data_IF_401987317186
#
_entry.id   IF_401987317186
#
_cell.length_a   1.000
_cell.length_b   1.000
_cell.length_c   1.000
_cell.angle_alpha   90.00
_cell.angle_beta   90.00
_cell.angle_gamma   90.00
#
_symmetry.space_group_name_H-M   'P 1'
#
loop_
_entity.id
_entity.type
_entity.pdbx_description
1 polymer ?
#
# COMPACT_ATOMS: atom_id res chain seq x y z
N UNK A 1 62.00 27.73 33.47
CA UNK A 1 60.18 27.92 32.67
C UNK A 1 59.74 26.93 32.18
N UNK A 2 58.53 26.23 32.52
CA UNK A 2 58.13 25.60 31.27
C UNK A 2 56.98 26.02 31.29
N UNK A 3 57.02 25.66 29.56
CA UNK A 3 55.63 25.93 28.94
C UNK A 3 54.93 24.94 29.17
N UNK A 4 53.60 24.95 29.61
CA UNK A 4 52.63 23.73 29.62
C UNK A 4 52.17 24.03 28.55
N UNK A 5 51.54 22.92 27.41
CA UNK A 5 50.57 22.58 26.25
C UNK A 5 49.74 21.91 26.71
N UNK A 6 48.69 22.94 26.52
CA UNK A 6 47.54 22.88 26.71
C UNK A 6 46.83 21.97 25.45
N UNK A 7 46.38 20.52 25.80
CA UNK A 7 45.50 19.59 24.37
C UNK A 7 44.05 20.42 24.21
N UNK A 8 43.90 20.82 23.46
CA UNK A 8 42.35 21.03 23.14
C UNK A 8 41.83 19.40 23.06
N UNK A 9 40.97 18.56 23.28
CA UNK A 9 40.29 17.80 22.84
C UNK A 9 39.16 18.47 22.37
N UNK A 10 39.31 17.47 21.21
CA UNK A 10 38.19 17.79 20.02
C UNK A 10 36.88 17.24 20.94
N UNK A 11 35.94 17.79 20.99
CA UNK A 11 34.58 17.05 21.28
C UNK A 11 33.91 17.01 20.13
N UNK A 12 33.86 15.42 19.73
CA UNK A 12 33.29 15.25 18.60
C UNK A 12 31.77 15.24 19.20
N UNK A 13 30.82 16.07 18.46
CA UNK A 13 29.57 16.04 18.73
C UNK A 13 29.10 15.40 17.80
N UNK A 14 28.10 14.62 18.02
CA UNK A 14 27.65 13.20 16.69
C UNK A 14 26.76 14.28 15.90
N UNK A 15 27.14 13.62 14.88
CA UNK A 15 25.69 14.11 13.93
C UNK A 15 24.66 14.11 14.44
N UNK A 16 22.98 14.81 14.40
CA UNK A 16 22.04 15.01 14.57
C UNK A 16 21.61 14.03 13.23
N UNK A 17 21.21 12.89 14.03
CA UNK A 17 20.85 11.72 12.57
C UNK A 17 19.65 12.18 12.44
N UNK A 18 19.96 12.29 10.47
CA UNK A 18 19.18 13.06 9.54
C UNK A 18 17.24 11.94 10.08
N UNK A 19 16.34 12.85 10.44
CA UNK A 19 15.46 12.15 10.53
C UNK A 19 14.88 11.78 9.58
N UNK A 20 14.37 10.45 8.65
CA UNK A 20 13.95 9.89 7.81
C UNK A 20 12.62 10.18 7.45
N UNK A 21 12.29 11.01 6.01
CA UNK A 21 11.11 11.93 5.70
C UNK A 21 10.10 10.61 5.22
N UNK A 22 9.03 10.13 5.48
CA UNK A 22 8.21 8.91 5.37
C UNK A 22 7.13 9.45 4.83
N UNK A 23 6.19 9.25 4.08
CA UNK A 23 4.93 9.03 3.50
C UNK A 23 4.30 7.88 3.06
N UNK A 24 2.48 7.53 3.64
CA UNK A 24 1.70 6.46 3.03
C UNK A 24 1.00 6.91 2.01
N UNK A 25 0.44 6.70 1.26
CA UNK A 25 -0.50 6.46 0.82
C UNK A 25 -1.88 5.94 0.32
N UNK A 26 -2.74 5.74 1.01
CA UNK A 26 -4.08 4.99 1.05
C UNK A 26 -4.61 4.79 -0.22
N UNK A 27 -4.82 4.22 -1.06
CA UNK A 27 -5.53 3.70 -2.20
C UNK A 27 -6.60 2.76 -2.01
N UNK A 28 -8.11 3.40 -2.11
CA UNK A 28 -9.46 2.24 -1.27
C UNK A 28 -9.78 1.79 -2.72
N UNK A 29 -10.79 0.82 -2.19
CA UNK A 29 -11.52 0.43 -3.05
C UNK A 29 -12.46 0.41 -3.80
N UNK A 30 -13.46 0.23 -4.11
CA UNK A 30 -14.70 0.43 -4.41
C UNK A 30 -15.74 0.06 -3.51
N UNK A 31 -16.42 0.66 -2.33
CA UNK A 31 -17.14 0.23 -1.41
C UNK A 31 -16.22 0.35 -0.57
N UNK A 32 -14.77 0.20 -0.40
CA UNK A 32 -14.05 -0.42 0.88
C UNK A 32 -12.80 0.52 0.76
N UNK A 33 -13.54 1.70 1.60
CA UNK A 33 -12.71 2.67 2.25
C UNK A 33 -11.59 3.11 3.21
N UNK A 34 -10.84 4.19 3.18
CA UNK A 34 -9.33 3.73 4.28
C UNK A 34 -10.21 3.63 5.89
N UNK A 35 -11.24 3.43 6.33
CA UNK A 35 -11.76 3.17 7.69
C UNK A 35 -11.87 1.78 7.80
N UNK A 36 -11.93 1.21 6.63
CA UNK A 36 -11.90 -0.23 6.43
C UNK A 36 -11.20 -1.47 7.45
N UNK A 37 -11.06 -2.19 7.65
CA UNK A 37 -9.86 -3.17 8.58
C UNK A 37 -8.76 -3.02 8.02
N UNK A 38 -8.28 -3.58 6.40
CA UNK A 38 -7.33 -3.98 6.31
C UNK A 38 -6.26 -2.47 6.15
N UNK A 39 -7.74 -1.37 5.39
CA UNK A 39 -6.36 -0.29 5.76
C UNK A 39 -6.27 0.73 6.55
N UNK A 40 -7.61 0.64 7.32
CA UNK A 40 -7.65 1.04 8.95
C UNK A 40 -6.01 0.62 9.97
N UNK A 41 -6.04 -0.83 10.25
CA UNK A 41 -5.02 -1.09 10.70
C UNK A 41 -3.77 -1.15 9.92
N UNK A 42 -3.49 -0.72 9.02
CA UNK A 42 -2.24 -0.72 8.00
C UNK A 42 -1.95 0.66 8.20
N UNK A 43 -2.91 1.85 8.33
CA UNK A 43 -2.89 3.15 8.55
C UNK A 43 -2.21 3.44 10.01
N UNK A 44 -3.07 2.87 11.11
CA UNK A 44 -2.63 2.92 12.15
C UNK A 44 -1.06 2.54 12.21
N UNK A 45 -0.72 1.38 12.08
CA UNK A 45 0.77 0.34 11.83
C UNK A 45 1.74 1.73 11.40
N UNK A 46 1.78 2.20 10.24
CA UNK A 46 2.55 3.24 9.54
C UNK A 46 2.26 4.17 10.27
N UNK A 47 1.64 5.14 10.57
CA UNK A 47 1.52 6.11 11.48
C UNK A 47 2.10 6.28 12.80
N UNK A 48 2.19 4.85 13.40
CA UNK A 48 3.23 4.46 14.38
C UNK A 48 4.72 4.23 14.22
N UNK A 49 5.17 4.25 12.93
CA UNK A 49 6.44 3.74 12.24
C UNK A 49 6.95 5.02 12.17
N UNK A 50 5.83 6.15 11.80
CA UNK A 50 6.45 7.77 11.70
C UNK A 50 6.35 8.48 10.41
N UNK A 51 5.63 7.19 9.49
CA UNK A 51 4.82 7.79 8.19
C UNK A 51 3.71 9.09 8.26
N UNK A 52 3.72 10.02 7.44
CA UNK A 52 3.02 11.04 6.68
C UNK A 52 2.00 10.07 6.05
N UNK A 53 0.05 10.54 6.69
CA UNK A 53 0.00 10.32 5.46
C UNK A 53 -0.97 11.12 4.88
N UNK A 54 -1.33 10.16 3.56
CA UNK A 54 -2.48 11.12 2.62
C UNK A 54 -3.44 9.73 1.99
N UNK A 55 -4.47 10.00 2.74
CA UNK A 55 -5.46 8.99 2.14
C UNK A 55 -6.23 9.74 0.76
N UNK A 56 -6.30 8.93 -0.13
CA UNK A 56 -7.26 9.31 -1.44
C UNK A 56 -8.65 9.00 -1.30
N UNK A 57 -9.23 9.75 -1.79
CA UNK A 57 -11.31 9.56 -1.35
C UNK A 57 -11.44 9.48 -2.92
N UNK A 58 -11.69 8.67 -3.86
CA UNK A 58 -12.42 8.91 -4.55
C UNK A 58 -13.69 9.20 -4.47
N UNK A 59 -14.75 9.81 -6.08
CA UNK A 59 -16.20 11.13 -5.98
C UNK A 59 -16.90 9.27 -5.97
N UNK A 60 -17.85 9.98 -7.02
CA UNK A 60 -18.99 8.72 -7.67
C UNK A 60 -18.26 7.78 -8.86
N UNK A 61 -18.19 7.10 -8.38
CA UNK A 61 -17.66 5.98 -9.21
C UNK A 61 -19.06 4.89 -9.72
N UNK A 62 -18.76 4.16 -10.87
CA UNK A 62 -19.50 3.70 -11.29
C UNK A 62 -20.25 1.87 -10.87
N UNK A 63 -20.96 1.98 -10.52
CA UNK A 63 -22.13 0.68 -9.90
C UNK A 63 -22.22 -0.67 -11.37
N UNK A 64 -22.27 -1.45 -10.53
CA UNK A 64 -22.43 -2.87 -10.92
C UNK A 64 -21.38 -3.24 -11.94
N UNK A 65 -19.92 -2.89 -11.45
CA UNK A 65 -18.65 -3.43 -12.08
C UNK A 65 -18.19 -4.61 -12.38
N UNK A 66 -18.85 -5.21 -10.79
CA UNK A 66 -18.43 -7.01 -11.61
C UNK A 66 -18.86 -7.46 -12.93
N UNK A 67 -18.16 -8.13 -13.28
CA UNK A 67 -18.22 -8.99 -14.31
C UNK A 67 -18.50 -7.55 -15.83
N UNK A 68 -18.11 -6.73 -15.32
CA UNK A 68 -18.48 -6.11 -16.58
C UNK A 68 -17.20 -5.14 -16.49
N UNK A 69 -16.34 -5.17 -17.93
CA UNK A 69 -14.72 -4.67 -17.63
C UNK A 69 -14.53 -3.46 -18.16
N UNK A 70 -16.30 -2.78 -19.06
CA UNK A 70 -15.67 -1.48 -19.58
C UNK A 70 -16.25 -0.43 -17.71
N UNK A 71 -17.32 -1.06 -17.55
CA UNK A 71 -17.29 -0.23 -16.10
C UNK A 71 -16.42 -0.38 -15.19
N UNK A 72 -15.89 -1.49 -15.15
CA UNK A 72 -14.23 -1.90 -14.37
C UNK A 72 -13.40 -0.66 -14.70
N UNK A 73 -12.96 -0.53 -16.46
CA UNK A 73 -12.21 0.41 -16.98
C UNK A 73 -12.49 1.87 -16.76
N UNK A 74 -14.31 2.29 -16.56
CA UNK A 74 -14.12 3.58 -16.52
C UNK A 74 -13.87 4.04 -14.92
N UNK A 75 -14.52 2.83 -13.87
CA UNK A 75 -14.20 3.11 -12.55
C UNK A 75 -12.97 3.50 -12.21
N UNK A 76 -12.19 2.66 -12.95
CA UNK A 76 -10.30 2.34 -12.75
C UNK A 76 -9.97 4.10 -13.20
N UNK A 77 -10.19 4.53 -14.41
CA UNK A 77 -10.19 5.87 -14.63
C UNK A 77 -10.16 7.11 -14.41
N UNK A 78 -11.86 7.09 -13.46
CA UNK A 78 -12.14 7.71 -12.74
C UNK A 78 -11.51 7.99 -11.31
N UNK A 79 -11.32 6.90 -10.93
CA UNK A 79 -10.34 6.90 -9.80
C UNK A 79 -8.85 6.80 -9.64
N UNK A 80 -8.59 7.36 -10.79
CA UNK A 80 -6.79 7.25 -11.07
C UNK A 80 -6.80 8.93 -11.11
N UNK A 81 -7.94 9.26 -11.74
CA UNK A 81 -8.00 11.18 -12.00
C UNK A 81 -8.47 11.23 -10.85
N UNK A 82 -9.16 11.08 -9.92
CA UNK A 82 -9.05 11.05 -8.44
C UNK A 82 -8.29 11.53 -7.72
N UNK A 83 -7.49 10.50 -7.59
CA UNK A 83 -5.74 10.26 -7.31
C UNK A 83 -4.80 11.29 -7.29
N UNK A 84 -4.38 11.51 -9.13
CA UNK A 84 -3.69 12.39 -9.75
C UNK A 84 -4.34 13.97 -9.37
N UNK A 85 -5.24 14.27 -8.94
CA UNK A 85 -5.93 15.78 -8.26
C UNK A 85 -5.86 15.55 -7.49
N UNK A 86 -5.81 15.03 -6.05
CA UNK A 86 -5.13 15.05 -4.72
C UNK A 86 -4.35 14.78 -4.34
N UNK A 87 -3.14 14.07 -5.07
CA UNK A 87 -2.16 13.97 -5.15
C UNK A 87 -0.91 15.21 -5.52
N UNK A 88 -1.55 16.03 -6.46
CA UNK A 88 -0.27 16.46 -7.15
C UNK A 88 0.26 17.72 -6.25
N UNK A 89 -0.19 17.67 -5.23
CA UNK A 89 0.59 19.26 -4.07
C UNK A 89 1.35 18.65 -3.62
N UNK A 90 2.06 16.84 -3.34
CA UNK A 90 2.59 16.41 -3.01
C UNK A 90 3.83 16.21 -3.67
N UNK A 91 4.90 16.63 -2.93
CA UNK A 91 6.22 16.34 -3.79
C UNK A 91 6.84 15.11 -3.22
N UNK A 92 6.67 14.02 -3.51
CA UNK A 92 7.28 12.71 -3.17
C UNK A 92 8.55 12.61 -3.22
N UNK A 93 9.55 13.39 -4.35
CA UNK A 93 11.03 13.60 -4.11
C UNK A 93 11.13 14.21 -2.83
N UNK A 94 10.79 14.84 -1.85
CA UNK A 94 11.22 15.25 -0.57
C UNK A 94 11.11 13.87 0.69
N UNK A 95 10.83 12.89 0.26
CA UNK A 95 10.43 11.89 1.01
C UNK A 95 11.65 10.50 0.73
N UNK A 96 12.12 9.70 2.04
CA UNK A 96 13.01 9.20 1.89
C UNK A 96 12.52 7.76 1.73
N UNK A 97 11.49 7.49 2.36
CA UNK A 97 10.46 6.11 2.49
C UNK A 97 9.09 6.86 1.83
N UNK A 98 8.29 5.94 0.60
CA UNK A 98 7.21 5.91 -0.23
C UNK A 98 6.72 4.45 0.01
N UNK A 99 5.32 4.51 1.01
CA UNK A 99 4.55 3.34 0.75
C UNK A 99 3.30 3.51 -0.07
N UNK A 100 2.83 2.78 -0.46
CA UNK A 100 1.68 2.70 -1.34
C UNK A 100 0.53 1.38 -0.77
N UNK A 101 -0.41 1.71 0.21
CA UNK A 101 -1.14 0.81 1.06
C UNK A 101 -2.57 1.06 -0.05
N UNK A 102 -2.98 -0.33 -0.74
CA UNK A 102 -3.80 -0.32 -1.74
C UNK A 102 -5.11 -1.25 -1.93
N UNK A 103 -5.98 -1.77 -1.96
CA UNK A 103 -7.46 -2.55 -2.07
C UNK A 103 -8.25 -2.71 -3.24
N UNK A 104 -8.08 -3.54 -4.01
CA UNK A 104 -9.06 -3.91 -4.94
C UNK A 104 -8.77 -2.94 -5.97
N UNK A 105 -9.68 -2.55 -6.71
CA UNK A 105 -8.96 -0.84 -8.23
C UNK A 105 -7.75 -0.47 -7.56
N UNK A 106 -7.93 -0.36 -6.28
CA UNK A 106 -7.06 0.85 -5.65
C UNK A 106 -5.71 0.30 -6.02
N UNK A 107 -6.01 -0.89 -6.37
CA UNK A 107 -4.24 -1.26 -6.49
C UNK A 107 -3.68 -0.81 -7.92
N UNK A 108 -4.89 -1.54 -8.80
CA UNK A 108 -4.24 -0.93 -9.95
C UNK A 108 -4.05 0.41 -10.06
N UNK A 109 -4.71 1.74 -9.27
CA UNK A 109 -4.62 2.82 -9.19
C UNK A 109 -3.33 3.27 -8.87
N UNK A 110 -3.09 2.36 -7.55
CA UNK A 110 -1.64 3.12 -6.93
C UNK A 110 -0.61 3.12 -8.13
N UNK A 111 -0.32 1.29 -8.82
CA UNK A 111 0.38 1.14 -9.55
C UNK A 111 0.38 1.91 -10.76
N UNK A 112 -0.62 2.70 -11.37
CA UNK A 112 -0.57 3.33 -12.37
C UNK A 112 -0.10 5.17 -11.91
N UNK A 113 -0.56 5.16 -11.01
CA UNK A 113 0.00 6.40 -10.32
C UNK A 113 1.45 6.55 -10.59
N UNK A 114 1.98 5.85 -9.41
CA UNK A 114 3.74 5.35 -9.27
C UNK A 114 4.60 5.50 -11.01
N UNK A 115 3.79 4.94 -11.92
CA UNK A 115 4.01 4.54 -13.12
C UNK A 115 4.67 5.82 -13.98
N UNK A 116 3.13 6.49 -13.61
CA UNK A 116 2.97 7.89 -14.91
C UNK A 116 3.87 9.02 -13.90
N UNK A 117 4.13 8.73 -12.34
CA UNK A 117 4.78 10.24 -12.03
C UNK A 117 6.14 9.38 -11.56
N UNK A 118 6.51 8.51 -12.20
CA UNK A 118 7.90 7.74 -11.88
C UNK A 118 7.91 7.97 -9.84
N UNK A 119 7.20 7.34 -9.25
CA UNK A 119 7.68 7.63 -8.12
C UNK A 119 7.86 6.07 -7.75
N UNK A 120 9.23 5.90 -7.30
CA UNK A 120 9.87 4.56 -6.99
C UNK A 120 9.40 4.50 -4.97
N UNK A 121 7.80 3.89 -5.19
CA UNK A 121 7.12 3.28 -3.75
C UNK A 121 7.19 1.57 -3.77
N UNK A 122 7.71 1.24 -2.14
CA UNK A 122 7.08 -0.31 -2.07
C UNK A 122 5.25 0.18 -1.69
N UNK A 123 4.94 -1.38 -1.93
CA UNK A 123 3.45 -1.63 -2.08
C UNK A 123 2.78 -2.58 -1.12
N UNK A 124 1.78 -2.36 -0.72
CA UNK A 124 0.66 -3.33 -0.11
C UNK A 124 -0.16 -3.70 -0.81
N UNK A 125 -0.56 -4.76 -1.51
CA UNK A 125 -1.66 -5.15 -2.46
C UNK A 125 -2.35 -5.67 -1.70
N UNK A 126 -3.80 -5.38 -1.10
CA UNK A 126 -4.42 -6.37 -0.85
C UNK A 126 -5.61 -6.61 -2.20
N UNK A 127 -6.32 -7.43 -2.00
CA UNK A 127 -6.98 -8.24 -2.67
C UNK A 127 -7.00 -7.72 -4.19
N UNK A 128 -5.88 -7.94 -5.09
CA UNK A 128 -5.93 -7.02 -6.45
C UNK A 128 -6.71 -7.74 -7.29
N UNK A 129 -7.33 -6.79 -7.88
CA UNK A 129 -7.93 -7.49 -9.46
C UNK A 129 -7.30 -8.08 -10.63
N UNK A 130 -7.30 -8.89 -11.34
CA UNK A 130 -6.87 -9.16 -12.73
C UNK A 130 -6.27 -8.16 -12.98
N UNK A 131 -7.05 -6.83 -13.58
CA UNK A 131 -6.74 -5.99 -14.31
C UNK A 131 -5.26 -5.27 -13.65
N UNK A 132 -5.56 -5.37 -12.21
CA UNK A 132 -4.51 -4.70 -11.84
C UNK A 132 -2.66 -5.10 -12.10
N UNK A 133 -2.69 -6.36 -12.56
CA UNK A 133 -1.71 -6.74 -13.02
C UNK A 133 -1.02 -5.67 -14.22
N UNK A 134 -1.85 -5.23 -15.17
CA UNK A 134 -1.25 -4.61 -16.06
C UNK A 134 -0.43 -3.30 -16.01
N UNK A 135 -0.56 -3.11 -14.45
CA UNK A 135 0.13 -2.24 -13.51
C UNK A 135 0.78 -2.19 -12.90
N UNK A 136 0.97 -3.10 -12.52
CA UNK A 136 1.92 -3.21 -11.07
C UNK A 136 3.44 -3.74 -11.57
N UNK A 137 4.01 -3.06 -11.64
CA UNK A 137 5.58 -3.15 -11.70
C UNK A 137 6.14 -3.08 -10.41
N UNK A 138 5.80 -2.30 -9.72
CA UNK A 138 7.00 -1.99 -8.76
C UNK A 138 6.89 -2.83 -7.43
N UNK A 139 7.98 -3.03 -6.45
CA UNK A 139 7.63 -4.14 -5.77
C UNK A 139 6.95 -4.05 -4.52
N UNK A 140 6.42 -5.18 -3.57
CA UNK A 140 5.65 -5.17 -2.59
C UNK A 140 5.68 -6.22 -2.67
N UNK A 141 4.18 -6.11 -1.42
CA UNK A 141 3.47 -7.66 -0.98
C UNK A 141 2.27 -7.74 -1.20
N UNK A 142 1.66 -8.98 -1.50
CA UNK A 142 0.33 -9.09 -2.34
C UNK A 142 -0.43 -10.06 -0.63
N UNK A 143 -1.76 -9.67 -0.75
CA UNK A 143 -2.46 -10.56 0.21
C UNK A 143 -3.74 -10.86 -0.96
N UNK A 144 -4.22 -12.28 -0.53
CA UNK A 144 -5.33 -12.58 -1.32
C UNK A 144 -6.13 -14.24 -0.52
N UNK A 145 -7.42 -14.03 -0.60
CA UNK A 145 -8.29 -15.11 0.22
C UNK A 145 -9.03 -15.60 -1.17
N UNK A 146 -8.38 -17.06 -1.07
CA UNK A 146 -9.39 -18.04 -1.68
C UNK A 146 -10.66 -18.63 -2.50
N UNK A 147 -11.59 -17.68 -1.92
CA UNK A 147 -12.94 -17.30 -1.88
C UNK A 147 -13.10 -16.29 -2.23
N UNK A 148 -12.13 -15.30 -2.99
CA UNK A 148 -12.38 -14.13 -3.45
C UNK A 148 -13.04 -14.11 -5.01
N UNK A 149 -14.06 -13.58 -4.94
CA UNK A 149 -15.00 -13.72 -6.45
C UNK A 149 -14.81 -13.16 -7.59
N UNK A 150 -13.60 -12.45 -7.27
CA UNK A 150 -13.49 -11.31 -7.71
C UNK A 150 -11.89 -11.38 -8.62
N UNK A 151 -11.00 -12.45 -8.42
CA UNK A 151 -10.20 -13.14 -8.82
C UNK A 151 -9.30 -14.42 -8.77
N UNK A 152 -9.44 -14.99 -9.57
CA UNK A 152 -8.93 -16.94 -9.47
C UNK A 152 -7.48 -16.53 -9.01
N UNK A 153 -7.45 -17.79 -7.70
CA UNK A 153 -6.13 -18.01 -6.97
C UNK A 153 -5.21 -18.68 -7.77
N UNK A 154 -5.28 -19.25 -8.71
CA UNK A 154 -4.03 -18.97 -9.58
C UNK A 154 -3.81 -18.42 -10.52
N UNK A 155 -4.59 -17.62 -11.20
CA UNK A 155 -4.07 -16.55 -11.40
C UNK A 155 -3.71 -15.50 -10.87
N UNK A 156 -3.71 -15.18 -9.60
CA UNK A 156 -3.04 -14.36 -9.06
C UNK A 156 -1.79 -15.37 -8.52
N UNK A 157 -1.72 -16.15 -8.33
CA UNK A 157 -0.17 -17.09 -8.03
C UNK A 157 0.73 -17.16 -9.32
N UNK A 158 0.50 -16.91 -10.35
CA UNK A 158 0.83 -17.29 -11.50
C UNK A 158 1.42 -15.59 -11.92
N UNK A 159 0.72 -14.39 -11.62
CA UNK A 159 1.20 -12.98 -11.81
C UNK A 159 1.82 -12.72 -10.96
N UNK A 160 1.53 -13.30 -9.56
CA UNK A 160 2.70 -12.69 -8.61
C UNK A 160 4.27 -13.93 -8.51
N UNK A 161 4.05 -14.67 -9.10
CA UNK A 161 5.59 -15.09 -9.62
C UNK A 161 5.78 -14.45 -10.71
N UNK A 162 5.38 -14.09 -11.62
CA UNK A 162 6.33 -13.86 -13.08
C UNK A 162 6.91 -12.59 -12.07
N UNK A 163 6.21 -11.37 -11.61
CA UNK A 163 6.92 -10.05 -10.89
C UNK A 163 7.25 -10.48 -9.60
N UNK A 164 7.89 -11.71 -8.99
CA UNK A 164 8.81 -11.76 -7.63
C UNK A 164 8.13 -11.46 -6.48
N UNK A 165 6.70 -11.30 -6.49
CA UNK A 165 6.27 -10.83 -5.88
C UNK A 165 5.57 -11.57 -4.48
N UNK A 166 6.05 -11.37 -3.33
CA UNK A 166 5.65 -12.30 -2.29
C UNK A 166 4.30 -12.33 -1.87
N UNK A 167 3.50 -13.52 -2.30
CA UNK A 167 2.09 -13.85 -2.16
C UNK A 167 1.61 -14.00 -0.45
N UNK A 168 0.67 -13.67 0.03
CA UNK A 168 -0.30 -14.46 1.53
C UNK A 168 -1.55 -14.76 0.89
N UNK A 169 -1.61 -16.25 1.04
CA UNK A 169 -3.00 -16.47 0.86
C UNK A 169 -3.47 -16.87 2.14
N UNK A 170 -4.89 -16.71 2.18
CA UNK A 170 -5.82 -16.88 3.50
C UNK A 170 -6.63 -17.94 3.31
N UNK A 171 -6.61 -18.92 2.95
CA UNK A 171 -7.74 -19.82 2.81
C UNK A 171 -9.35 -19.30 3.14
N UNK A 172 -10.05 -19.84 2.39
CA UNK A 172 -11.89 -19.67 2.84
C UNK A 172 -11.96 -18.03 2.89
N UNK A 173 -11.06 -17.23 2.85
CA UNK A 173 -11.10 -15.91 2.82
C UNK A 173 -11.60 -14.97 1.84
N UNK A 174 -12.72 -14.18 1.54
CA UNK A 174 -13.62 -13.37 0.45
C UNK A 174 -12.45 -12.56 0.55
N UNK A 175 -12.97 -11.09 -1.28
CA UNK A 175 -12.66 -10.02 -1.49
C UNK A 175 -11.94 -9.57 -0.04
N UNK A 176 -12.86 -9.24 1.15
CA UNK A 176 -12.39 -8.51 2.26
C UNK A 176 -11.51 -8.82 3.03
N UNK A 177 -11.13 -10.61 3.00
CA UNK A 177 -10.03 -11.16 3.97
C UNK A 177 -10.71 -11.87 4.87
N UNK A 178 -12.08 -11.45 4.85
CA UNK A 178 -12.93 -12.13 5.86
C UNK A 178 -13.61 -13.81 5.28
N UNK A 179 -13.69 -14.89 6.57
CA UNK A 179 -14.33 -16.21 6.14
C UNK A 179 -15.97 -16.06 6.34
N UNK A 180 -15.83 -15.21 7.36
CA UNK A 180 -17.56 -14.73 8.01
C UNK A 180 -17.86 -15.49 9.77
N UNK A 181 -16.76 -15.93 9.92
CA UNK A 181 -16.50 -15.88 11.21
C UNK A 181 -15.46 -15.28 11.90
N UNK A 182 -16.46 -14.33 12.67
CA UNK A 182 -16.12 -13.12 13.26
C UNK A 182 -14.38 -13.15 13.98
N UNK A 183 -14.36 -14.46 15.02
CA UNK A 183 -13.37 -14.60 15.85
C UNK A 183 -12.32 -15.06 15.00
N UNK A 184 -12.33 -15.80 13.68
CA UNK A 184 -11.10 -16.23 12.88
C UNK A 184 -10.75 -14.85 12.01
N UNK A 185 -12.10 -14.17 11.90
CA UNK A 185 -11.68 -12.74 10.60
C UNK A 185 -10.63 -11.85 12.13
N UNK A 186 -10.64 -11.97 13.10
CA UNK A 186 -10.05 -11.23 13.65
C UNK A 186 -8.41 -11.80 14.16
N UNK A 187 -8.51 -13.06 14.20
CA UNK A 187 -6.86 -13.76 13.98
C UNK A 187 -6.32 -13.86 12.89
N UNK A 188 -6.97 -13.87 11.37
CA UNK A 188 -6.76 -13.60 10.20
C UNK A 188 -5.95 -11.88 9.92
N UNK A 189 -6.62 -11.07 10.36
CA UNK A 189 -6.58 -9.40 10.53
C UNK A 189 -5.36 -9.21 11.21
N UNK A 190 -5.06 -9.93 12.88
CA UNK A 190 -3.77 -9.92 12.96
C UNK A 190 -2.54 -10.51 12.24
N UNK A 191 -2.50 -11.52 11.76
CA UNK A 191 -2.00 -12.30 11.00
C UNK A 191 -1.13 -11.16 9.62
N UNK A 192 -2.12 -11.02 8.74
CA UNK A 192 -2.02 -9.72 7.72
C UNK A 192 -1.42 -8.44 8.38
N UNK A 193 -1.32 -7.90 9.84
CA UNK A 193 -0.74 -7.00 10.32
C UNK A 193 0.26 -7.75 10.24
N UNK A 194 0.74 -8.35 10.64
CA UNK A 194 2.45 -8.65 11.30
C UNK A 194 3.13 -9.19 9.85
N UNK A 195 2.69 -9.28 9.20
CA UNK A 195 3.23 -9.67 7.90
C UNK A 195 3.25 -8.23 7.24
N UNK A 196 2.50 -7.29 7.76
CA UNK A 196 2.68 -6.13 6.70
C UNK A 196 3.44 -5.37 7.63
N UNK A 197 3.88 -5.17 9.40
CA UNK A 197 4.61 -4.95 10.02
C UNK A 197 5.91 -5.65 9.71
N UNK A 198 6.41 -6.79 9.38
CA UNK A 198 7.69 -7.43 8.99
C UNK A 198 8.03 -6.94 7.54
N UNK A 199 7.10 -6.58 7.05
CA UNK A 199 7.47 -5.68 5.27
C UNK A 199 8.07 -4.16 5.30
N UNK A 200 7.60 -3.35 6.59
CA UNK A 200 7.59 -2.32 6.27
C UNK A 200 9.46 -2.27 7.11
#
# INVERSE_FOLDING_TARGET
MARSTCRRTNVIVPEEGKVMKKIAVLFPGIGYHADKPLLYYSKKLVMNKGYKIADVKYGVLPSGVKGNPEKMLEAFKLALKYATKQLQEIDFRSYDEILFISKSVGTAVAAAFADENHINARHIYFTPVPESFAYIKQPGIVFHGTADPWADTELIKTECRKRNLPLYITENANHSMETGDVVNDLLIMKGIIENVSSFL
#
